data_IF_245010387914
#
_entry.id   IF_245010387914
#
_cell.length_a   1.000
_cell.length_b   1.000
_cell.length_c   1.000
_cell.angle_alpha   90.00
_cell.angle_beta   90.00
_cell.angle_gamma   90.00
#
_symmetry.space_group_name_H-M   'P 1'
#
loop_
_entity.id
_entity.type
_entity.pdbx_description
1 polymer ?
#
# COMPACT_ATOMS: atom_id res chain seq x y z
N UNK A 1 13.61 -3.56 10.74
CA UNK A 1 12.81 -5.01 10.61
C UNK A 1 12.05 -5.76 11.60
N UNK A 2 11.11 -6.00 11.78
CA UNK A 2 10.42 -7.00 12.86
C UNK A 2 11.50 -8.33 13.23
N UNK A 3 12.04 -7.90 14.22
CA UNK A 3 12.87 -9.26 14.60
C UNK A 3 11.56 -11.05 14.62
N UNK A 4 11.94 -11.37 13.65
CA UNK A 4 10.82 -12.66 14.29
C UNK A 4 9.49 -12.77 13.17
N UNK A 5 9.74 -11.41 12.34
CA UNK A 5 8.63 -11.39 11.30
C UNK A 5 7.00 -11.81 11.57
N UNK A 6 6.40 -12.75 10.80
CA UNK A 6 4.89 -12.22 11.04
C UNK A 6 4.75 -12.96 13.29
N UNK A 7 5.43 -14.30 12.97
CA UNK A 7 5.32 -14.36 14.59
C UNK A 7 5.60 -13.26 16.24
N UNK A 8 5.74 -11.96 15.34
CA UNK A 8 6.28 -11.28 16.76
C UNK A 8 4.56 -10.32 16.71
N UNK A 9 3.88 -10.78 16.31
CA UNK A 9 2.49 -10.34 16.09
C UNK A 9 1.84 -11.24 16.68
N UNK A 10 2.17 -12.39 17.12
CA UNK A 10 1.17 -13.27 17.48
C UNK A 10 0.72 -13.41 18.72
N UNK A 11 -1.04 -13.22 19.33
CA UNK A 11 -1.23 -12.94 20.73
C UNK A 11 -1.96 -11.27 20.41
N UNK A 12 -1.42 -10.45 19.17
CA UNK A 12 -1.55 -8.96 19.04
C UNK A 12 -2.98 -8.76 18.54
N UNK A 13 -3.31 -7.90 19.31
CA UNK A 13 -4.58 -6.93 18.32
C UNK A 13 -4.26 -6.12 16.81
N UNK A 14 -4.42 -6.62 15.76
CA UNK A 14 -3.84 -5.96 14.31
C UNK A 14 -5.04 -5.11 14.10
N UNK A 15 -4.32 -3.89 13.80
CA UNK A 15 -5.53 -3.10 13.09
C UNK A 15 -5.13 -2.89 11.55
N UNK A 16 -5.55 -2.93 10.49
CA UNK A 16 -5.13 -2.75 9.02
C UNK A 16 -6.13 -1.37 9.02
N UNK A 17 -5.34 -0.55 8.72
CA UNK A 17 -6.03 0.66 7.58
C UNK A 17 -6.14 0.53 6.16
N UNK A 18 -5.61 1.55 5.21
CA UNK A 18 -5.77 1.36 3.62
C UNK A 18 -4.49 0.87 3.73
N UNK A 19 -4.94 -0.14 2.32
CA UNK A 19 -4.30 -1.34 1.84
C UNK A 19 -3.22 -0.51 0.72
N UNK A 20 -2.21 -0.60 0.10
CA UNK A 20 -2.24 -0.91 -1.44
C UNK A 20 -3.40 -1.95 -1.84
N UNK A 21 -3.61 -0.97 -3.62
CA UNK A 21 -4.44 -1.36 -4.67
C UNK A 21 -4.57 -2.57 -4.58
N UNK A 22 -5.63 -3.93 -4.05
CA UNK A 22 -5.54 -5.40 -4.61
C UNK A 22 -5.76 -6.25 -3.06
N UNK A 23 -5.60 -7.29 -3.34
CA UNK A 23 -6.23 -8.22 -2.42
C UNK A 23 -4.83 -8.05 -1.45
N UNK A 24 -3.67 -7.46 -1.26
CA UNK A 24 -2.37 -7.97 0.01
C UNK A 24 -3.02 -7.68 1.65
N UNK A 25 -3.86 -6.70 1.59
CA UNK A 25 -4.02 -6.52 3.32
C UNK A 25 -4.76 -7.95 3.30
N UNK A 26 -6.00 -8.14 2.66
CA UNK A 26 -6.61 -9.43 2.96
C UNK A 26 -5.93 -10.43 2.96
N UNK A 27 -4.84 -11.16 2.53
CA UNK A 27 -3.83 -12.01 2.28
C UNK A 27 -3.13 -11.77 3.76
N UNK A 28 -2.23 -10.67 3.70
CA UNK A 28 -2.02 -10.48 4.89
C UNK A 28 -3.11 -11.05 6.57
N UNK A 29 -4.49 -10.67 6.38
CA UNK A 29 -4.82 -10.92 7.66
C UNK A 29 -5.19 -12.16 7.76
N UNK A 30 -4.77 -13.13 6.89
CA UNK A 30 -4.92 -14.58 6.88
C UNK A 30 -3.52 -15.25 7.23
N UNK A 31 -2.39 -14.39 6.91
CA UNK A 31 -1.38 -14.78 7.15
C UNK A 31 -0.78 -14.54 8.70
N UNK A 32 -1.69 -13.26 9.19
CA UNK A 32 -1.36 -13.12 10.77
C UNK A 32 -2.18 -13.60 11.70
N UNK A 33 -3.85 -14.32 11.10
CA UNK A 33 -4.35 -15.02 11.75
C UNK A 33 -4.01 -16.10 11.75
N UNK A 34 -3.00 -17.26 10.87
CA UNK A 34 -2.41 -17.81 11.20
C UNK A 34 -0.98 -18.16 12.09
N UNK A 35 -0.38 -16.93 11.71
CA UNK A 35 0.58 -16.56 13.20
C UNK A 35 -0.19 -16.26 13.98
N UNK A 36 -1.28 -16.82 14.31
CA UNK A 36 -2.36 -16.44 15.65
C UNK A 36 -2.51 -14.78 16.44
N UNK A 37 -2.50 -14.01 15.35
CA UNK A 37 -2.78 -12.28 15.55
C UNK A 37 -4.62 -12.41 15.60
N UNK A 38 -4.80 -11.41 16.16
CA UNK A 38 -6.26 -11.45 15.89
C UNK A 38 -6.37 -9.60 15.03
N UNK A 39 -6.89 -10.45 13.32
CA UNK A 39 -7.13 -8.62 12.96
C UNK A 39 -8.33 -8.28 12.99
N UNK A 40 -8.59 -6.78 12.71
CA UNK A 40 -9.67 -5.86 12.54
C UNK A 40 -9.40 -5.13 11.36
N UNK A 41 -10.03 -4.92 10.51
CA UNK A 41 -10.01 -3.91 8.70
C UNK A 41 -10.73 -2.86 9.34
N UNK A 42 -10.29 -1.64 8.49
CA UNK A 42 -11.24 -0.29 8.29
C UNK A 42 -11.10 -0.09 7.16
N UNK A 43 -12.33 -0.47 6.52
CA UNK A 43 -12.42 0.26 4.95
C UNK A 43 -13.33 1.66 5.06
N UNK A 44 -12.66 2.04 3.86
CA UNK A 44 -12.72 4.15 3.89
C UNK A 44 -13.89 4.05 2.42
N UNK A 45 -13.54 3.37 1.87
CA UNK A 45 -14.33 3.70 0.54
C UNK A 45 -15.07 1.80 -0.62
N UNK A 46 -15.28 2.08 -1.34
CA UNK A 46 -16.16 0.40 -1.88
C UNK A 46 -14.88 0.09 -2.94
N UNK A 47 -13.87 0.60 -3.21
CA UNK A 47 -12.51 -0.73 -3.47
C UNK A 47 -11.66 -0.73 -2.08
N UNK A 48 -12.00 -0.64 -1.20
CA UNK A 48 -11.48 -1.42 0.75
C UNK A 48 -12.24 -2.54 0.27
N UNK A 49 -13.86 -1.63 0.40
CA UNK A 49 -14.77 -3.25 0.35
C UNK A 49 -14.62 -4.67 -0.70
N UNK A 50 -14.47 -4.30 -1.73
CA UNK A 50 -14.64 -5.21 -3.14
C UNK A 50 -13.23 -6.19 -2.88
N UNK A 51 -11.94 -5.54 -2.07
CA UNK A 51 -10.82 -6.20 -1.62
C UNK A 51 -10.98 -7.21 -0.47
N UNK A 52 -11.77 -6.20 0.74
CA UNK A 52 -12.04 -7.00 2.35
C UNK A 52 -13.53 -6.37 2.53
N UNK A 53 -14.06 -7.85 1.61
CA UNK A 53 -15.60 -7.77 2.05
C UNK A 53 -16.61 -7.91 3.16
N UNK A 54 -15.49 -9.19 3.82
CA UNK A 54 -16.02 -9.57 5.38
C UNK A 54 -15.39 -9.24 6.32
N UNK A 55 -15.11 -9.22 7.48
CA UNK A 55 -14.63 -8.69 8.91
C UNK A 55 -14.11 -7.65 8.95
N UNK A 56 -14.90 -6.79 8.47
CA UNK A 56 -14.34 -5.17 8.22
C UNK A 56 -15.53 -3.92 8.94
N UNK A 57 -14.63 -3.30 9.05
CA UNK A 57 -15.51 -1.91 9.80
C UNK A 57 -15.78 -1.17 8.76
N UNK A 58 -17.20 -0.79 8.32
CA UNK A 58 -17.14 0.34 6.62
C UNK A 58 -17.03 1.79 7.60
N UNK A 59 -16.02 2.95 7.55
CA UNK A 59 -15.79 3.48 8.09
C UNK A 59 -16.59 4.79 7.07
N UNK A 60 -17.83 5.41 7.10
CA UNK A 60 -18.60 6.33 6.34
C UNK A 60 -18.93 7.56 6.61
N UNK A 61 -18.22 8.23 7.60
CA UNK A 61 -18.38 9.41 8.13
C UNK A 61 -17.46 10.38 7.82
N UNK A 62 -16.90 11.68 7.97
CA UNK A 62 -15.93 12.47 7.44
C UNK A 62 -14.59 12.55 7.90
N UNK A 63 -13.64 13.00 7.62
CA UNK A 63 -12.35 13.16 8.12
C UNK A 63 -12.64 13.71 9.66
N UNK A 64 -12.96 14.60 9.49
CA UNK A 64 -12.81 15.04 10.76
C UNK A 64 -13.58 14.63 12.38
N UNK A 65 -14.65 13.40 11.76
CA UNK A 65 -15.16 12.46 12.78
C UNK A 65 -14.09 11.34 12.94
N UNK A 66 -13.26 10.93 12.13
CA UNK A 66 -11.96 10.12 12.17
C UNK A 66 -11.50 9.38 13.10
N UNK A 67 -10.65 11.00 13.89
CA UNK A 67 -10.11 10.71 14.96
C UNK A 67 -10.71 10.14 16.22
N UNK A 68 -12.24 10.76 16.32
CA UNK A 68 -12.54 9.91 17.50
C UNK A 68 -13.64 8.54 17.02
N UNK A 69 -13.50 8.31 15.81
CA UNK A 69 -13.94 6.69 15.80
C UNK A 69 -12.96 5.94 15.62
N UNK A 70 -11.64 6.30 15.42
CA UNK A 70 -10.40 6.06 15.60
C UNK A 70 -10.51 5.08 17.12
N UNK A 71 -10.13 6.43 18.19
CA UNK A 71 -10.07 6.37 19.55
C UNK A 71 -10.71 5.11 19.99
N UNK A 72 -12.45 5.28 19.82
CA UNK A 72 -13.57 4.07 20.27
C UNK A 72 -13.14 2.87 19.84
N UNK A 73 -12.71 3.16 18.51
CA UNK A 73 -12.33 1.38 18.26
C UNK A 73 -11.21 0.71 18.59
N UNK A 74 -9.71 1.38 18.68
CA UNK A 74 -9.27 1.28 19.56
C UNK A 74 -9.32 0.57 20.86
N UNK A 75 -10.33 1.64 21.28
CA UNK A 75 -10.60 0.88 22.69
C UNK A 75 -11.47 -0.14 23.12
N UNK A 76 -12.06 -0.48 22.30
CA UNK A 76 -13.52 -1.39 21.68
C UNK A 76 -13.10 -2.70 21.27
N UNK A 77 -11.69 -2.54 20.39
CA UNK A 77 -11.15 -3.91 20.12
C UNK A 77 -9.86 -4.30 20.92
N UNK A 78 -9.49 -3.46 21.67
CA UNK A 78 -7.92 -3.18 22.44
C UNK A 78 -6.80 -3.38 21.37
N UNK A 79 -6.54 -2.56 20.54
CA UNK A 79 -5.77 -2.31 19.14
C UNK A 79 -4.13 -2.40 19.61
N UNK A 80 -3.44 -3.25 19.80
CA UNK A 80 -2.26 -3.45 20.27
C UNK A 80 -0.77 -2.63 19.06
N UNK A 81 -1.54 -3.16 17.92
CA UNK A 81 -0.81 -2.40 16.59
C UNK A 81 -1.45 -1.91 15.57
N UNK A 82 -1.57 -1.09 14.60
CA UNK A 82 -1.70 -0.17 13.03
C UNK A 82 -1.19 -0.29 12.39
N UNK A 83 -1.21 -0.99 11.44
CA UNK A 83 -1.04 -1.25 10.01
C UNK A 83 -1.42 -0.52 8.97
N UNK A 84 -0.43 0.02 8.47
CA UNK A 84 -1.05 1.05 7.55
C UNK A 84 -0.23 0.95 5.52
N UNK A 85 -0.58 1.08 4.80
CA UNK A 85 0.36 1.60 3.52
C UNK A 85 0.56 2.69 2.81
N UNK A 86 1.74 3.48 3.48
CA UNK A 86 2.34 4.48 3.27
C UNK A 86 1.76 5.40 4.72
N UNK A 87 2.20 6.57 5.15
CA UNK A 87 1.73 7.07 6.74
C UNK A 87 1.63 8.67 6.21
N UNK A 88 1.56 9.35 4.92
CA UNK A 88 1.19 10.76 4.93
C UNK A 88 0.11 10.61 4.45
N UNK A 89 -0.87 9.85 4.13
CA UNK A 89 -2.60 10.25 3.92
C UNK A 89 -3.12 10.71 4.74
N UNK A 90 -4.37 11.86 4.50
CA UNK A 90 -4.78 12.35 6.00
C UNK A 90 -5.27 11.19 6.69
N UNK A 91 -6.16 9.96 6.87
CA UNK A 91 -6.71 9.17 7.77
C UNK A 91 -5.24 8.50 8.37
N UNK A 92 -4.33 8.22 7.93
CA UNK A 92 -2.96 7.78 8.68
C UNK A 92 -2.45 8.48 9.43
N UNK A 93 -2.02 9.55 8.88
CA UNK A 93 -1.24 11.26 9.48
C UNK A 93 -2.50 11.13 10.99
N UNK A 94 -3.49 10.91 10.85
CA UNK A 94 -4.49 10.78 12.21
C UNK A 94 -4.13 10.01 13.04
N UNK A 95 -4.42 8.91 12.22
CA UNK A 95 -3.79 7.17 12.97
C UNK A 95 -2.53 7.46 13.56
N UNK A 96 -1.10 7.49 12.70
CA UNK A 96 -0.04 7.67 13.68
C UNK A 96 0.04 8.74 15.08
N UNK A 97 -0.68 10.24 14.99
CA UNK A 97 -0.86 10.83 15.93
C UNK A 97 -1.59 10.26 17.53
N UNK A 98 -2.51 9.67 16.73
CA UNK A 98 -3.54 9.21 18.03
C UNK A 98 -2.40 7.93 18.63
N UNK A 99 -1.72 6.93 17.74
CA UNK A 99 -1.07 6.08 18.41
C UNK A 99 0.34 6.04 18.93
N UNK A 100 0.58 7.30 18.72
CA UNK A 100 1.67 7.67 19.29
C UNK A 100 1.38 8.45 20.73
N UNK A 101 0.33 8.93 21.11
CA UNK A 101 -0.02 9.63 22.24
C UNK A 101 -0.22 7.83 23.16
N UNK A 102 -1.01 7.29 22.67
CA UNK A 102 -1.89 6.16 23.47
C UNK A 102 -0.74 4.89 23.44
N UNK A 103 0.68 4.95 22.84
CA UNK A 103 1.60 3.90 22.60
C UNK A 103 1.51 2.96 22.21
N UNK A 104 1.12 3.13 21.35
CA UNK A 104 0.52 1.82 20.48
C UNK A 104 1.18 1.96 19.38
N UNK A 105 1.51 0.47 18.98
CA UNK A 105 2.80 0.26 17.90
C UNK A 105 2.34 0.80 16.54
N UNK A 106 2.78 0.81 15.91
CA UNK A 106 2.72 1.06 13.94
C UNK A 106 3.87 0.60 13.44
N UNK A 107 3.13 0.34 12.09
CA UNK A 107 3.54 -0.69 11.42
C UNK A 107 3.38 0.01 9.82
N UNK A 108 4.88 0.33 9.06
CA UNK A 108 4.15 0.90 7.85
C UNK A 108 4.72 0.48 6.07
N UNK A 109 3.89 -0.19 5.86
CA UNK A 109 4.70 -0.44 4.38
C UNK A 109 4.45 0.56 3.20
N UNK A 110 5.60 0.05 2.36
CA UNK A 110 5.65 0.99 1.40
C UNK A 110 6.26 0.25 -0.18
N UNK A 111 6.23 0.79 -0.93
CA UNK A 111 6.61 0.54 -2.43
C UNK A 111 8.20 0.68 -2.67
N UNK A 112 9.20 -0.81 -2.38
CA UNK A 112 10.43 -0.32 -1.49
C UNK A 112 11.05 0.42 -2.02
N UNK A 113 11.95 0.88 -1.12
CA UNK A 113 12.67 2.47 -1.71
C UNK A 113 13.40 2.15 -2.90
N UNK A 114 14.90 1.21 -2.26
CA UNK A 114 15.44 0.70 -3.87
C UNK A 114 15.88 -0.39 -4.55
N UNK A 115 14.64 -1.09 -3.88
CA UNK A 115 15.09 -2.72 -4.22
C UNK A 115 13.65 -2.90 -4.95
N UNK A 116 13.70 -2.99 -6.61
CA UNK A 116 12.46 -3.47 -7.21
C UNK A 116 12.31 -5.25 -6.59
N UNK A 117 10.92 -5.31 -7.02
CA UNK A 117 10.28 -6.44 -6.66
C UNK A 117 9.85 -7.19 -5.19
N UNK A 118 10.43 -5.37 -4.17
CA UNK A 118 10.14 -5.55 -2.52
C UNK A 118 9.04 -4.37 -2.45
N UNK A 119 8.32 -5.09 -1.36
CA UNK A 119 7.54 -4.37 -0.11
C UNK A 119 7.90 -3.72 0.76
N UNK A 120 8.67 -3.03 0.62
CA UNK A 120 9.51 -2.57 2.37
C UNK A 120 8.43 -2.42 4.06
N UNK A 121 8.51 -2.51 4.75
CA UNK A 121 7.86 -2.97 6.34
C UNK A 121 8.48 -1.70 6.93
N UNK A 122 8.45 -1.26 7.59
CA UNK A 122 9.22 -0.17 9.11
C UNK A 122 7.88 -0.03 9.92
N UNK A 123 9.04 -0.19 11.24
CA UNK A 123 8.10 0.54 12.31
C UNK A 123 8.32 1.94 12.51
N UNK A 124 7.23 3.02 13.14
CA UNK A 124 7.87 4.10 12.91
C UNK A 124 7.29 4.91 12.13
N UNK A 125 7.32 4.99 10.67
CA UNK A 125 7.33 5.55 9.62
C UNK A 125 8.12 5.23 8.65
N UNK A 126 7.62 5.74 7.70
CA UNK A 126 8.25 5.44 6.39
C UNK A 126 8.91 6.90 5.73
N UNK A 127 9.42 6.63 4.76
CA UNK A 127 10.36 7.83 3.59
C UNK A 127 11.24 8.56 4.98
N UNK A 128 10.24 10.26 4.93
CA UNK A 128 10.59 11.27 5.93
C UNK A 128 10.75 11.15 7.61
N UNK A 129 9.48 10.25 7.85
CA UNK A 129 9.49 9.63 8.92
C UNK A 129 9.92 8.37 9.49
N UNK A 130 10.97 7.71 8.80
CA UNK A 130 11.91 6.81 9.12
C UNK A 130 13.08 7.11 9.84
N UNK A 131 12.91 6.16 10.84
CA UNK A 131 14.08 6.89 12.06
C UNK A 131 15.45 5.76 11.49
N UNK A 132 15.45 5.29 9.50
CA UNK A 132 16.72 5.01 9.59
C UNK A 132 17.71 6.23 9.87
N UNK A 133 18.97 5.84 10.22
CA UNK A 133 20.15 6.42 10.42
C UNK A 133 20.00 7.48 9.75
N UNK A 134 20.75 8.62 9.58
CA UNK A 134 20.77 9.98 8.46
C UNK A 134 22.25 9.61 8.21
N UNK A 135 23.13 9.07 8.85
CA UNK A 135 24.17 9.39 8.85
C UNK A 135 25.46 8.51 8.10
N UNK A 136 25.81 8.97 6.51
CA UNK A 136 26.32 7.97 5.69
C UNK A 136 27.31 7.06 6.73
N UNK A 137 28.23 7.53 7.28
CA UNK A 137 29.01 7.01 8.49
C UNK A 137 28.62 5.47 8.68
N UNK A 138 27.17 5.59 9.30
CA UNK A 138 26.45 4.33 9.76
C UNK A 138 26.57 3.31 9.22
N UNK A 139 26.45 3.57 7.69
CA UNK A 139 26.65 2.73 6.61
C UNK A 139 27.58 2.05 6.58
N UNK A 140 28.36 3.22 5.81
CA UNK A 140 29.80 2.62 5.79
C UNK A 140 30.62 1.77 6.79
N UNK A 141 30.64 2.14 7.91
CA UNK A 141 31.06 1.25 9.11
C UNK A 141 30.83 0.16 9.54
N UNK A 142 29.41 0.21 8.78
CA UNK A 142 28.95 -1.68 9.20
C UNK A 142 29.69 -2.75 7.94
N UNK A 143 30.36 -3.45 8.41
CA UNK A 143 29.92 -4.89 7.11
C UNK A 143 28.41 -5.50 6.97
N UNK A 144 28.02 -5.37 5.84
CA UNK A 144 26.42 -5.52 5.84
C UNK A 144 26.79 -6.21 4.69
N UNK A 145 26.80 -7.95 5.04
CA UNK A 145 26.92 -9.09 4.44
C UNK A 145 26.17 -9.07 2.79
N UNK A 146 26.38 -10.25 1.94
CA UNK A 146 25.69 -9.63 0.64
C UNK A 146 23.77 -10.26 0.90
N UNK A 147 22.95 -9.28 0.08
CA UNK A 147 21.53 -9.56 0.57
C UNK A 147 21.13 -10.74 -0.39
N UNK A 148 20.27 -11.35 0.18
CA UNK A 148 19.47 -12.56 -0.26
C UNK A 148 19.50 -12.22 -1.74
N UNK A 149 19.31 -12.77 -2.81
CA UNK A 149 18.67 -12.46 -3.87
C UNK A 149 17.31 -12.50 -4.39
N UNK A 150 17.10 -10.78 -5.22
CA UNK A 150 15.68 -10.52 -5.30
C UNK A 150 14.69 -12.02 -6.11
N UNK A 151 13.74 -12.02 -5.17
CA UNK A 151 12.75 -12.98 -6.84
C UNK A 151 12.25 -12.10 -7.32
N UNK A 152 12.62 -12.40 -8.48
CA UNK A 152 11.66 -11.83 -9.52
C UNK A 152 10.37 -12.05 -9.95
N UNK A 153 9.69 -11.08 -10.02
CA UNK A 153 8.20 -10.88 -10.27
C UNK A 153 7.49 -10.51 -11.28
N UNK A 154 7.88 -11.52 -12.79
CA UNK A 154 7.52 -10.56 -13.84
C UNK A 154 6.19 -10.49 -14.12
N UNK A 155 5.93 -9.80 -15.24
CA UNK A 155 4.11 -9.52 -15.43
C UNK A 155 2.95 -9.38 -14.88
N UNK A 156 3.49 -8.40 -13.47
CA UNK A 156 2.99 -7.97 -12.68
C UNK A 156 2.14 -6.77 -13.52
N UNK A 157 2.63 -5.56 -14.34
CA UNK A 157 1.61 -4.61 -14.67
C UNK A 157 0.49 -4.91 -14.89
N UNK A 158 -0.11 -6.34 -15.76
CA UNK A 158 -1.43 -6.54 -16.20
C UNK A 158 -2.23 -6.36 -15.11
N UNK A 159 -1.89 -6.90 -13.92
CA UNK A 159 -2.52 -7.52 -12.72
C UNK A 159 -2.68 -6.21 -11.35
N UNK A 160 -1.77 -4.92 -11.37
CA UNK A 160 -1.78 -4.11 -10.94
C UNK A 160 -2.93 -3.18 -11.54
N UNK A 161 -3.03 -2.87 -13.22
CA UNK A 161 -3.71 -2.59 -14.01
C UNK A 161 -5.44 -2.88 -13.67
N UNK A 162 -5.52 -4.54 -13.97
CA UNK A 162 -7.00 -5.00 -13.56
C UNK A 162 -6.83 -4.67 -11.87
N UNK A 163 -6.53 -4.76 -11.06
CA UNK A 163 -6.80 -4.25 -9.30
C UNK A 163 -7.14 -2.76 -9.61
N UNK A 164 -6.25 -1.98 -10.02
CA UNK A 164 -6.27 -0.58 -10.07
C UNK A 164 -7.47 -0.08 -10.93
N UNK A 165 -7.84 -1.10 -11.81
CA UNK A 165 -9.57 -1.21 -12.49
C UNK A 165 -10.49 -1.24 -11.25
N UNK A 166 -10.24 -2.50 -10.98
CA UNK A 166 -11.68 -3.22 -9.89
C UNK A 166 -11.40 -2.04 -8.94
N UNK A 167 -10.66 -1.86 -8.40
CA UNK A 167 -10.83 -1.19 -7.30
C UNK A 167 -11.69 0.45 -7.32
N UNK A 168 -11.35 0.99 -8.42
CA UNK A 168 -11.97 2.29 -8.80
C UNK A 168 -12.90 2.59 -9.20
N UNK A 169 -13.25 1.31 -10.10
CA UNK A 169 -14.45 0.79 -10.33
C UNK A 169 -15.57 1.27 -9.36
N UNK A 170 -15.11 0.01 -7.80
CA UNK A 170 -16.03 -0.28 -7.53
C UNK A 170 -16.62 1.01 -6.30
N UNK A 171 -15.30 1.90 -6.46
CA UNK A 171 -15.29 2.82 -5.63
C UNK A 171 -15.97 4.02 -5.76
N UNK A 172 -16.23 4.25 -7.53
CA UNK A 172 -16.83 4.72 -8.32
C UNK A 172 -18.90 4.59 -7.82
N UNK A 173 -18.75 3.25 -7.95
CA UNK A 173 -20.04 2.39 -8.27
C UNK A 173 -20.57 2.65 -6.72
N UNK A 174 -19.78 2.01 -5.46
CA UNK A 174 -19.88 2.39 -4.18
C UNK A 174 -19.92 3.99 -3.53
N UNK A 175 -19.88 5.04 -4.40
CA UNK A 175 -19.67 6.11 -4.06
C UNK A 175 -20.73 6.49 -3.15
N UNK A 176 -22.04 6.31 -3.83
CA UNK A 176 -23.50 6.75 -2.49
C UNK A 176 -23.36 6.24 -1.44
N UNK A 177 -22.54 4.80 -1.18
CA UNK A 177 -22.05 4.41 0.46
C UNK A 177 -21.01 4.73 1.03
N UNK A 178 -20.24 5.59 0.39
CA UNK A 178 -19.17 6.23 1.01
C UNK A 178 -19.06 7.90 0.96
N UNK A 179 -20.48 8.54 0.46
CA UNK A 179 -20.47 9.86 0.20
C UNK A 179 -19.66 10.59 0.81
N UNK A 180 -19.10 10.45 2.27
CA UNK A 180 -18.53 11.78 3.18
C UNK A 180 -17.25 11.06 2.76
N UNK A 181 -16.81 10.01 2.27
CA UNK A 181 -14.75 10.02 2.16
C UNK A 181 -14.55 10.77 1.00
N UNK A 182 -13.19 11.24 1.40
CA UNK A 182 -12.58 11.82 0.10
C UNK A 182 -11.44 11.56 -0.09
N UNK A 183 -10.96 10.55 -0.63
CA UNK A 183 -10.05 9.78 -1.46
C UNK A 183 -9.10 10.62 -1.91
N UNK A 184 -7.66 10.09 -1.37
CA UNK A 184 -6.62 11.19 -1.19
C UNK A 184 -5.99 11.13 -2.88
N UNK A 185 -6.58 11.06 -3.82
CA UNK A 185 -6.27 10.77 -4.94
C UNK A 185 -7.88 11.01 -5.94
N UNK A 186 -7.93 12.00 -6.91
CA UNK A 186 -9.26 12.44 -7.83
C UNK A 186 -9.53 10.39 -8.12
N UNK A 187 -10.92 10.56 -7.93
CA UNK A 187 -11.48 9.46 -8.65
C UNK A 187 -12.46 9.56 -9.14
N UNK A 188 -12.24 10.18 -10.46
CA UNK A 188 -12.76 10.19 -11.39
C UNK A 188 -13.06 9.11 -12.89
N UNK A 189 -14.12 8.92 -12.99
CA UNK A 189 -13.94 7.83 -14.40
C UNK A 189 -13.47 8.58 -15.80
N UNK A 190 -13.65 10.19 -15.27
CA UNK A 190 -12.54 10.25 -16.83
C UNK A 190 -11.23 10.13 -16.26
N UNK A 191 -10.66 9.91 -15.61
CA UNK A 191 -9.08 9.14 -15.14
C UNK A 191 -9.10 8.14 -16.18
N UNK A 192 -10.08 7.26 -17.09
CA UNK A 192 -9.45 6.34 -17.49
C UNK A 192 -9.48 6.77 -19.17
N UNK A 193 -9.52 8.02 -19.49
CA UNK A 193 -9.49 8.32 -20.50
C UNK A 193 -7.82 8.54 -21.02
N UNK A 194 -6.96 9.36 -20.55
CA UNK A 194 -5.88 9.51 -20.84
C UNK A 194 -5.50 8.02 -20.67
N UNK A 195 -5.22 6.51 -19.90
CA UNK A 195 -5.00 5.49 -19.96
C UNK A 195 -5.27 4.40 -21.24
N UNK A 196 -6.59 5.00 -21.81
CA UNK A 196 -7.52 4.52 -22.65
C UNK A 196 -6.32 5.03 -24.05
N UNK A 197 -5.93 6.63 -24.09
CA UNK A 197 -4.92 7.52 -24.79
C UNK A 197 -3.45 7.16 -24.74
N UNK A 198 -3.24 6.40 -23.44
CA UNK A 198 -2.16 5.89 -23.99
C UNK A 198 -1.53 4.24 -24.21
N UNK A 199 -2.77 3.56 -24.15
CA UNK A 199 -2.73 2.63 -24.86
C UNK A 199 -3.51 2.43 -26.30
N UNK A 200 -4.03 3.37 -26.39
CA UNK A 200 -4.47 3.47 -28.66
C UNK A 200 -2.53 4.47 -28.54
N UNK A 201 -2.07 5.04 -27.81
CA UNK A 201 -0.60 5.58 -28.48
C UNK A 201 0.58 4.41 -28.85
N UNK A 202 0.76 3.56 -27.49
CA UNK A 202 1.49 2.12 -27.45
C UNK A 202 1.18 1.69 -28.67
N UNK A 203 0.33 1.25 -29.19
CA UNK A 203 0.11 0.26 -29.85
C UNK A 203 0.36 1.60 -31.53
N UNK A 204 -0.10 2.50 -31.21
CA UNK A 204 0.12 3.65 -32.68
C UNK A 204 1.65 3.46 -33.10
N UNK A 205 2.40 3.56 -31.88
CA UNK A 205 4.06 4.17 -31.62
C UNK A 205 4.52 1.95 -32.01
N UNK A 206 4.51 1.28 -31.55
CA UNK A 206 4.59 0.34 -31.78
C UNK A 206 4.55 0.20 -33.20
N UNK A 207 3.47 0.09 -33.83
CA UNK A 207 2.96 -0.06 -35.29
C UNK A 207 4.02 0.52 -36.33
N UNK A 208 4.66 2.28 -35.90
CA UNK A 208 5.29 2.65 -36.64
C UNK A 208 6.60 3.19 -36.92
N UNK A 209 6.99 2.35 -35.37
CA UNK A 209 8.54 2.29 -35.00
C UNK A 209 8.88 0.69 -35.31
N UNK A 210 7.60 -0.38 -35.68
CA UNK A 210 8.29 -1.50 -35.94
C UNK A 210 9.21 -2.35 -36.48
N UNK A 211 9.98 -1.05 -37.32
CA UNK A 211 11.45 -1.28 -38.50
C UNK A 211 12.34 -0.66 -37.89
N UNK A 212 11.75 0.38 -36.70
CA UNK A 212 13.13 0.94 -35.85
C UNK A 212 13.58 0.18 -34.97
N UNK A 213 12.83 -0.41 -33.64
CA UNK A 213 12.72 -1.37 -32.90
C UNK A 213 14.01 -2.49 -33.16
N UNK A 214 14.19 -2.78 -34.33
CA UNK A 214 15.19 -3.99 -34.41
C UNK A 214 16.50 -3.36 -34.60
N UNK A 215 16.29 -2.29 -34.94
CA UNK A 215 17.45 -1.52 -35.52
C UNK A 215 18.46 -0.98 -34.17
N UNK A 216 17.63 -0.62 -33.13
CA UNK A 216 17.97 0.21 -32.40
C UNK A 216 18.62 -0.73 -31.36
N UNK A 217 17.54 -1.34 -31.05
CA UNK A 217 18.13 -3.29 -30.16
C UNK A 217 19.30 -3.76 -30.85
N UNK A 218 19.75 -3.68 -32.08
CA UNK A 218 20.76 -4.40 -32.75
C UNK A 218 21.90 -3.64 -33.14
N UNK A 219 21.77 -3.62 -34.68
CA UNK A 219 22.94 -2.64 -35.16
C UNK A 219 23.48 -1.19 -34.97
N UNK A 220 22.63 -0.53 -33.24
CA UNK A 220 22.79 0.66 -32.93
C UNK A 220 22.77 0.36 -31.42
N UNK A 221 23.04 -0.30 -30.89
CA UNK A 221 23.13 -0.98 -29.44
C UNK A 221 24.36 -0.69 -28.92
N UNK A 222 24.10 0.19 -27.72
CA UNK A 222 25.75 0.69 -27.23
C UNK A 222 26.66 2.12 -27.91
N UNK A 223 25.63 2.21 -28.78
CA UNK A 223 26.11 3.00 -30.08
C UNK A 223 25.78 4.94 -29.82
N UNK A 224 25.13 4.89 -28.77
CA UNK A 224 24.51 6.38 -27.97
C UNK A 224 24.53 6.20 -26.28
#
# INVERSE_FOLDING_TARGET
MIAGGLDALRGKRVLLLQSPVGPFFRRLAQDLHWAGAQVCKVNFNGGDLLFYPSGAVNFRGELREWSGFLDRLIDERRIDVVLMFGDCRPIHRVARALASVRGIEIGVFEEGYIRPNYITFERFGVNGHSQLPRSPLFYRNRDVGDPPPSQRVDGTFVNAALWATLYYMASALLWPWFRRYRHHRRLSLLEALPWLRSSWRKRWCAWRERRKQPRFAGELSGRF
#
